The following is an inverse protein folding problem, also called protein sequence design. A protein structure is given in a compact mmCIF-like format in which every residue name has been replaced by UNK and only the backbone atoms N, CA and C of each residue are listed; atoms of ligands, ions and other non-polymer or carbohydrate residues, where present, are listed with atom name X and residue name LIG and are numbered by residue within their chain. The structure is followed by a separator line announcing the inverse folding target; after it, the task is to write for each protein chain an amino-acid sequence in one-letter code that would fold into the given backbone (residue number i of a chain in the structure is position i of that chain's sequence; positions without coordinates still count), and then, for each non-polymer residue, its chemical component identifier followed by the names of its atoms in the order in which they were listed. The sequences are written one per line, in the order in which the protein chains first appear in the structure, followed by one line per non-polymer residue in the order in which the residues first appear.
data_IF_983945114928
#
_entry.id   IF_983945114928
#
_cell.length_a   1.000
_cell.length_b   1.000
_cell.length_c   1.000
_cell.angle_alpha   90.00
_cell.angle_beta   90.00
_cell.angle_gamma   90.00
#
_symmetry.space_group_name_H-M   'P 1'
#
loop_
_entity.id
_entity.type
_entity.pdbx_description
1 polymer ?
#
# COMPACT_ATOMS: atom_id res chain seq x y z
N UNK A 1 47.76 -16.36 42.74
CA UNK A 1 46.71 -16.42 41.42
C UNK A 1 45.81 -16.60 42.05
N UNK A 2 44.71 -15.78 41.67
CA UNK A 2 42.91 -15.90 41.88
C UNK A 2 42.18 -15.55 40.52
N UNK A 3 41.98 -16.54 40.06
CA UNK A 3 40.90 -16.51 38.92
C UNK A 3 39.62 -15.90 38.95
N UNK A 4 39.35 -14.98 38.42
CA UNK A 4 38.01 -15.00 38.50
C UNK A 4 36.96 -14.60 37.26
N UNK A 5 36.63 -16.05 37.58
CA UNK A 5 35.35 -16.51 36.43
C UNK A 5 34.21 -15.26 36.06
N UNK A 6 34.08 -14.64 34.82
CA UNK A 6 32.41 -13.50 35.00
C UNK A 6 31.75 -14.58 33.99
N UNK A 7 30.31 -14.56 35.05
CA UNK A 7 29.58 -15.37 34.46
C UNK A 7 29.01 -14.14 33.27
N UNK A 8 28.59 -14.72 31.87
CA UNK A 8 27.86 -13.94 31.05
C UNK A 8 26.21 -14.19 30.86
N UNK A 9 25.91 -12.93 31.37
CA UNK A 9 24.24 -13.26 31.68
C UNK A 9 23.43 -12.96 30.01
N UNK A 10 23.08 -13.72 29.86
CA UNK A 10 21.90 -14.04 28.58
C UNK A 10 20.68 -13.52 28.92
N UNK A 11 20.58 -12.36 28.15
CA UNK A 11 19.48 -11.43 28.28
C UNK A 11 18.03 -12.23 27.60
N UNK A 12 17.47 -12.54 28.04
CA UNK A 12 16.20 -13.37 27.60
C UNK A 12 15.81 -12.16 26.26
N UNK A 13 15.88 -12.36 25.16
CA UNK A 13 14.89 -11.58 23.86
C UNK A 13 13.99 -12.35 23.94
N UNK A 14 12.85 -11.43 24.11
CA UNK A 14 11.63 -11.70 23.86
C UNK A 14 11.09 -11.06 22.11
N UNK A 15 10.44 -12.93 21.82
CA UNK A 15 10.82 -12.76 20.54
C UNK A 15 9.00 -12.50 20.10
N UNK A 16 8.78 -11.25 19.34
CA UNK A 16 7.71 -10.46 18.76
C UNK A 16 6.85 -11.05 17.72
N UNK A 17 7.37 -12.07 17.01
CA UNK A 17 7.21 -11.98 15.80
C UNK A 17 6.76 -13.76 15.56
N UNK A 18 6.79 -14.24 16.26
CA UNK A 18 6.50 -15.76 16.02
C UNK A 18 5.50 -16.24 15.12
N UNK A 19 5.19 -17.29 14.41
CA UNK A 19 4.15 -17.08 13.42
C UNK A 19 3.08 -17.87 14.03
N UNK A 20 2.24 -17.72 14.81
CA UNK A 20 1.32 -18.40 15.00
C UNK A 20 0.11 -18.20 14.31
N UNK A 21 0.01 -19.91 13.28
CA UNK A 21 -1.24 -19.60 12.32
C UNK A 21 -2.45 -19.74 12.76
N UNK A 22 -3.31 -18.66 13.05
CA UNK A 22 -5.01 -19.22 13.21
C UNK A 22 -5.60 -18.80 12.36
N UNK A 23 -6.19 -19.79 12.03
CA UNK A 23 -7.75 -19.76 11.09
C UNK A 23 -8.60 -19.65 11.58
N UNK A 24 -9.20 -18.76 11.05
CA UNK A 24 -10.61 -17.77 11.72
C UNK A 24 -12.10 -18.15 10.52
N UNK A 25 -12.84 -18.87 11.12
CA UNK A 25 -14.38 -19.21 10.21
C UNK A 25 -14.79 -18.31 9.86
N UNK A 26 -15.40 -17.85 8.40
CA UNK A 26 -16.41 -16.87 8.12
C UNK A 26 -17.62 -17.34 8.54
N UNK A 27 -18.38 -16.40 8.91
CA UNK A 27 -19.73 -17.06 9.88
C UNK A 27 -20.85 -15.49 8.37
N UNK A 28 -21.35 -16.06 7.50
CA UNK A 28 -22.42 -15.43 6.40
C UNK A 28 -23.40 -14.74 7.07
N UNK A 29 -24.07 -13.44 7.31
CA UNK A 29 -25.56 -13.81 7.55
C UNK A 29 -26.32 -12.79 6.32
N UNK A 30 -26.99 -13.11 5.53
CA UNK A 30 -27.81 -12.80 4.71
C UNK A 30 -29.21 -11.95 5.60
N UNK A 31 -29.82 -10.73 4.65
CA UNK A 31 -31.21 -10.62 4.61
C UNK A 31 -31.36 -9.26 5.06
N UNK A 32 -32.35 -8.18 4.57
CA UNK A 32 -33.15 -8.23 3.20
C UNK A 32 -33.51 -6.74 3.67
N UNK A 33 -33.87 -6.56 2.26
CA UNK A 33 -34.51 -4.84 1.93
C UNK A 33 -35.93 -4.72 2.78
N UNK A 34 -36.04 -3.34 2.99
CA UNK A 34 -36.93 -2.71 3.17
C UNK A 34 -37.39 -1.40 2.73
N UNK A 35 -37.55 -1.14 1.76
CA UNK A 35 -37.96 0.52 1.11
C UNK A 35 -39.32 1.40 2.23
N UNK A 36 -39.35 2.47 2.48
CA UNK A 36 -40.59 3.26 2.63
C UNK A 36 -40.13 4.44 2.30
N UNK A 37 -41.84 5.12 2.31
CA UNK A 37 -41.15 7.14 1.70
C UNK A 37 -41.70 8.00 1.93
N UNK A 38 -41.29 9.52 2.14
CA UNK A 38 -41.16 10.44 2.16
C UNK A 38 -41.98 11.12 3.74
N UNK A 39 -41.80 11.60 4.42
CA UNK A 39 -42.40 13.43 4.30
C UNK A 39 -41.37 14.36 4.80
N UNK A 40 -41.82 15.45 4.34
CA UNK A 40 -41.56 16.88 4.78
C UNK A 40 -41.66 17.45 6.47
N UNK A 41 -40.89 17.57 6.91
CA UNK A 41 -41.07 19.31 8.08
C UNK A 41 -39.92 20.03 7.81
N UNK A 42 -40.17 21.86 7.68
CA UNK A 42 -39.27 22.04 8.10
C UNK A 42 -39.18 22.92 9.20
N UNK A 43 -38.20 23.12 10.26
CA UNK A 43 -37.98 24.06 11.28
C UNK A 43 -37.02 24.42 11.35
N UNK A 44 -36.66 26.02 11.60
CA UNK A 44 -35.37 26.30 11.67
C UNK A 44 -34.93 26.49 13.55
N UNK A 45 -34.00 25.93 14.45
CA UNK A 45 -33.39 26.39 15.01
C UNK A 45 -31.85 26.79 15.08
N UNK A 46 -31.98 27.82 15.55
CA UNK A 46 -30.28 28.11 15.64
C UNK A 46 -29.44 27.97 16.77
N UNK A 47 -28.69 27.13 16.63
CA UNK A 47 -27.49 26.85 17.86
C UNK A 47 -25.65 26.41 17.56
N UNK A 48 -25.06 27.07 17.96
CA UNK A 48 -24.02 27.48 18.27
C UNK A 48 -23.20 26.40 17.79
N UNK A 49 -22.59 27.21 16.71
CA UNK A 49 -21.27 26.30 15.43
C UNK A 49 -20.12 26.25 16.70
N UNK A 50 -20.17 24.99 17.50
CA UNK A 50 -18.55 24.26 17.74
C UNK A 50 -18.35 23.63 16.60
N UNK A 51 -17.24 23.91 15.81
CA UNK A 51 -16.32 23.56 14.69
C UNK A 51 -16.61 21.88 15.11
N UNK A 52 -17.04 20.89 14.50
CA UNK A 52 -17.09 19.40 14.65
C UNK A 52 -15.26 19.17 14.12
N UNK A 53 -15.06 18.92 15.60
CA UNK A 53 -13.47 18.48 15.38
C UNK A 53 -13.33 17.70 13.92
N UNK A 54 -12.25 17.81 12.52
CA UNK A 54 -12.00 17.59 11.67
C UNK A 54 -11.75 15.94 12.30
N UNK A 55 -11.14 15.21 13.31
CA UNK A 55 -10.77 14.47 13.83
C UNK A 55 -11.78 12.66 13.75
N UNK A 56 -12.60 12.60 13.13
CA UNK A 56 -13.77 11.99 13.05
C UNK A 56 -13.57 10.84 11.48
N UNK A 57 -13.14 9.66 11.37
CA UNK A 57 -13.43 9.41 10.25
C UNK A 57 -12.04 9.25 9.31
N UNK A 58 -10.86 9.38 9.56
CA UNK A 58 -9.93 9.00 8.59
C UNK A 58 -9.69 8.05 7.96
N UNK A 59 -9.95 7.40 7.30
CA UNK A 59 -9.97 5.91 6.43
C UNK A 59 -8.85 5.22 7.40
N UNK A 60 -9.28 3.78 7.86
CA UNK A 60 -7.97 3.00 8.54
C UNK A 60 -7.39 2.78 7.69
N UNK A 61 -5.78 3.13 7.95
CA UNK A 61 -4.59 2.47 7.55
C UNK A 61 -3.46 1.77 8.13
N UNK A 62 -3.53 0.68 7.02
CA UNK A 62 -1.89 -0.14 7.80
C UNK A 62 -0.74 0.62 8.25
N UNK A 63 -0.31 0.10 9.28
CA UNK A 63 1.14 0.59 9.89
C UNK A 63 1.84 0.12 8.65
N UNK A 64 3.21 0.82 8.70
CA UNK A 64 4.69 0.37 7.70
C UNK A 64 4.68 -1.05 8.45
N UNK A 65 4.73 -1.24 9.77
CA UNK A 65 4.60 -2.12 10.66
C UNK A 65 3.97 -3.49 9.95
N UNK A 66 2.55 -3.52 10.16
CA UNK A 66 1.77 -4.16 9.46
C UNK A 66 2.23 -4.90 8.02
N UNK A 67 2.64 -3.68 6.92
CA UNK A 67 2.48 -3.90 5.92
C UNK A 67 4.20 -4.65 5.88
N UNK A 68 5.10 -4.36 6.54
CA UNK A 68 6.46 -5.28 6.60
C UNK A 68 6.30 -6.71 7.38
N UNK A 69 5.34 -6.85 8.00
CA UNK A 69 4.69 -8.38 8.08
C UNK A 69 4.18 -8.96 7.34
N UNK A 70 3.07 -8.71 6.62
CA UNK A 70 2.36 -9.25 5.30
C UNK A 70 3.43 -9.42 4.24
N UNK A 71 4.27 -8.44 3.96
CA UNK A 71 5.08 -8.50 2.76
C UNK A 71 6.09 -9.86 2.97
N UNK A 72 7.08 -9.56 4.22
CA UNK A 72 7.74 -10.48 4.35
C UNK A 72 7.44 -11.91 4.55
N UNK A 73 6.42 -12.33 5.30
CA UNK A 73 5.21 -13.39 5.36
C UNK A 73 5.04 -13.75 4.22
N UNK A 74 4.46 -13.17 2.96
CA UNK A 74 4.18 -13.25 1.47
C UNK A 74 5.68 -13.70 0.54
N UNK A 75 6.75 -12.99 0.85
CA UNK A 75 7.79 -13.06 0.11
C UNK A 75 8.93 -13.95 0.82
N UNK A 76 9.30 -14.19 2.45
CA UNK A 76 10.06 -14.49 2.72
C UNK A 76 9.39 -15.41 3.92
N UNK A 77 8.19 -16.50 3.84
CA UNK A 77 7.86 -16.68 4.85
C UNK A 77 8.83 -18.07 5.68
N UNK A 78 9.47 -18.41 5.16
CA UNK A 78 10.64 -19.01 5.97
C UNK A 78 11.91 -18.27 6.93
N UNK A 79 11.59 -16.73 6.90
CA UNK A 79 12.49 -15.74 7.44
C UNK A 79 11.64 -14.96 8.99
N UNK A 80 12.65 -15.74 10.15
CA UNK A 80 11.45 -14.47 11.48
C UNK A 80 12.79 -13.88 11.75
N UNK A 81 12.18 -12.64 11.42
CA UNK A 81 13.03 -10.86 11.71
C UNK A 81 12.46 -11.15 13.13
N UNK A 82 13.96 -10.69 14.41
CA UNK A 82 14.03 -11.18 15.56
C UNK A 82 13.66 -9.16 16.34
N UNK A 83 13.49 -8.56 15.42
CA UNK A 83 13.31 -7.14 15.76
C UNK A 83 12.61 -6.27 14.78
N UNK A 84 12.37 -4.92 15.01
CA UNK A 84 12.11 -4.14 13.69
C UNK A 84 12.80 -3.59 12.74
N UNK A 85 13.68 -3.86 13.49
CA UNK A 85 14.98 -3.60 12.29
C UNK A 85 15.06 -4.34 11.42
N UNK A 86 15.18 -5.67 11.71
CA UNK A 86 15.32 -6.90 10.84
C UNK A 86 14.25 -6.70 10.16
N UNK A 87 12.73 -6.76 11.00
CA UNK A 87 11.65 -6.80 10.05
C UNK A 87 11.61 -5.84 8.79
N UNK A 88 12.11 -4.41 8.95
CA UNK A 88 12.36 -3.37 8.06
C UNK A 88 13.35 -3.84 6.92
N UNK A 89 14.58 -4.07 7.26
CA UNK A 89 15.69 -4.44 6.44
C UNK A 89 14.95 -5.56 5.07
N UNK A 90 14.52 -6.55 5.61
CA UNK A 90 13.72 -7.98 5.34
C UNK A 90 13.34 -6.79 4.25
N UNK A 91 11.71 -6.16 4.31
CA UNK A 91 11.37 -5.46 3.74
C UNK A 91 11.82 -4.26 2.83
N UNK A 92 12.92 -4.09 2.66
CA UNK A 92 13.28 -3.37 1.89
C UNK A 92 14.18 -4.14 1.12
N UNK A 93 14.35 -5.10 1.30
CA UNK A 93 14.56 -6.18 0.24
C UNK A 93 16.43 -6.45 0.00
N UNK A 94 16.85 -7.00 -0.89
CA UNK A 94 18.24 -7.02 -1.07
C UNK A 94 18.99 -8.40 -0.38
N UNK A 95 18.02 -9.41 0.21
CA UNK A 95 18.12 -10.50 0.58
C UNK A 95 17.52 -11.04 -0.58
N UNK A 96 18.25 -12.72 -0.59
CA UNK A 96 18.12 -13.46 -1.27
C UNK A 96 16.90 -14.55 -0.71
N UNK A 97 15.38 -13.86 -2.18
CA UNK A 97 14.01 -14.92 -1.70
C UNK A 97 13.99 -16.71 -1.47
N UNK A 98 15.00 -17.46 -1.59
CA UNK A 98 15.52 -18.66 -0.96
C UNK A 98 16.27 -19.01 0.19
N UNK A 99 16.52 -17.69 0.66
CA UNK A 99 17.89 -17.56 2.13
C UNK A 99 17.19 -18.15 2.89
N UNK A 100 18.27 -18.70 3.82
CA UNK A 100 17.64 -19.19 5.39
C UNK A 100 18.22 -18.15 6.27
N UNK A 101 17.35 -18.56 7.68
CA UNK A 101 17.54 -17.57 8.63
C UNK A 101 18.71 -16.99 9.20
N UNK A 102 19.76 -18.57 9.45
CA UNK A 102 20.84 -17.60 9.27
C UNK A 102 21.76 -17.20 8.60
N UNK A 103 21.52 -17.56 7.09
CA UNK A 103 22.11 -16.53 6.15
C UNK A 103 21.53 -14.84 6.02
N UNK A 104 19.65 -14.91 6.85
CA UNK A 104 19.61 -13.52 6.92
C UNK A 104 20.44 -12.42 7.78
N UNK A 105 20.70 -13.91 8.78
CA UNK A 105 21.28 -13.02 10.17
C UNK A 105 22.72 -12.68 9.64
N UNK A 106 23.27 -13.19 9.18
CA UNK A 106 24.35 -13.44 9.14
C UNK A 106 24.84 -11.75 7.90
N UNK A 107 23.63 -11.63 6.92
CA UNK A 107 23.59 -11.14 5.94
C UNK A 107 23.18 -9.42 6.75
N UNK A 108 22.52 -9.18 7.95
CA UNK A 108 22.11 -7.96 9.08
C UNK A 108 22.97 -7.73 9.77
N UNK A 109 24.26 -9.28 10.17
CA UNK A 109 25.32 -8.33 10.83
C UNK A 109 26.35 -7.93 9.36
N UNK A 110 26.51 -8.17 8.84
CA UNK A 110 27.14 -7.39 7.61
C UNK A 110 27.13 -5.95 6.98
N UNK A 111 25.73 -6.30 7.18
CA UNK A 111 24.91 -4.16 6.54
C UNK A 111 25.43 -3.50 7.79
N UNK A 112 25.28 -4.15 9.24
CA UNK A 112 25.45 -3.45 10.60
C UNK A 112 26.86 -3.15 11.04
N UNK A 113 27.89 -3.73 10.06
CA UNK A 113 29.10 -3.79 10.16
C UNK A 113 29.88 -3.15 9.50
N UNK A 114 29.57 -2.46 8.31
CA UNK A 114 30.06 -1.56 7.13
C UNK A 114 30.24 -0.22 7.43
N UNK A 115 30.05 0.10 8.91
CA UNK A 115 29.96 1.27 9.68
C UNK A 115 31.55 1.61 9.91
N UNK A 116 32.88 0.30 9.97
CA UNK A 116 33.87 0.84 10.37
C UNK A 116 34.18 1.31 11.67
N UNK A 117 32.98 0.70 12.99
CA UNK A 117 33.22 1.29 14.49
C UNK A 117 33.84 -0.17 14.99
N UNK A 118 34.41 0.17 16.03
CA UNK A 118 34.85 -1.04 16.99
C UNK A 118 33.12 -1.37 17.91
N UNK A 119 33.81 -1.90 18.53
CA UNK A 119 32.22 -3.23 19.30
C UNK A 119 31.49 -1.80 20.04
N UNK A 120 31.26 -1.46 20.68
CA UNK A 120 31.21 -0.40 21.42
C UNK A 120 30.00 0.61 20.84
N UNK A 121 30.83 0.67 19.55
CA UNK A 121 30.36 2.42 18.36
C UNK A 121 29.13 1.71 17.76
N UNK A 122 29.47 0.11 17.37
CA UNK A 122 28.58 -0.65 16.48
C UNK A 122 27.24 -0.72 17.49
N UNK A 123 27.53 -1.31 18.81
CA UNK A 123 26.35 -1.37 19.72
C UNK A 123 25.86 -0.29 19.87
N UNK A 124 26.00 0.55 20.08
CA UNK A 124 24.70 1.96 20.48
C UNK A 124 24.61 2.81 19.11
N UNK A 125 25.14 2.33 18.17
CA UNK A 125 24.70 2.68 16.50
C UNK A 125 23.52 1.52 15.94
N UNK A 126 23.70 0.59 16.32
CA UNK A 126 22.08 -0.51 16.38
C UNK A 126 21.06 -0.34 17.17
N UNK A 127 21.46 0.07 18.52
CA UNK A 127 20.59 0.58 19.85
C UNK A 127 19.35 1.80 19.02
N UNK A 128 20.63 3.01 18.41
CA UNK A 128 19.87 3.81 17.29
C UNK A 128 19.61 3.80 16.14
N UNK A 129 19.40 2.50 15.63
CA UNK A 129 19.08 2.32 14.19
C UNK A 129 17.82 1.51 14.79
N UNK A 130 17.40 0.78 15.28
CA UNK A 130 16.50 -0.50 16.38
C UNK A 130 15.10 0.86 16.36
N UNK A 131 16.11 1.91 17.26
CA UNK A 131 14.95 2.97 17.73
C UNK A 131 13.93 3.82 16.63
N UNK A 132 15.45 3.86 15.55
CA UNK A 132 14.37 4.65 14.39
C UNK A 132 13.73 3.60 13.39
N UNK A 133 14.08 2.57 13.36
CA UNK A 133 12.87 1.87 12.44
C UNK A 133 11.88 1.80 13.02
N UNK A 134 11.72 1.70 14.66
CA UNK A 134 10.24 1.28 15.67
C UNK A 134 9.47 2.93 15.34
N UNK A 135 9.99 3.91 15.93
CA UNK A 135 9.40 5.05 15.37
C UNK A 135 8.74 5.18 13.96
N UNK A 136 9.55 4.58 12.76
CA UNK A 136 8.91 4.20 11.40
C UNK A 136 7.80 3.31 11.31
N UNK A 137 8.15 2.17 11.92
CA UNK A 137 6.86 1.35 12.01
C UNK A 137 5.79 1.38 12.40
N UNK A 138 5.32 1.88 13.61
CA UNK A 138 4.42 2.69 13.82
C UNK A 138 3.76 3.76 13.34
N UNK A 139 4.03 4.57 11.80
CA UNK A 139 3.65 5.21 11.26
C UNK A 139 2.63 4.39 9.95
N UNK A 140 2.00 5.16 9.48
CA UNK A 140 1.14 4.45 8.90
C UNK A 140 2.44 4.83 7.07
N UNK A 141 1.41 3.40 6.63
CA UNK A 141 2.37 2.46 5.62
C UNK A 141 1.93 3.54 3.99
N UNK A 142 3.24 4.04 3.56
CA UNK A 142 3.02 5.02 2.06
C UNK A 142 3.62 4.09 0.97
N UNK A 143 3.55 2.81 1.45
CA UNK A 143 4.24 2.27 -0.08
C UNK A 143 3.48 2.29 -1.01
N UNK A 144 3.78 2.35 -1.95
CA UNK A 144 3.56 2.55 -3.48
C UNK A 144 3.12 1.52 -4.49
N UNK A 145 1.72 1.06 -4.88
CA UNK A 145 2.11 -0.32 -5.65
C UNK A 145 1.68 -1.47 -4.35
N UNK A 146 1.56 -0.90 -3.08
CA UNK A 146 1.69 -2.46 -2.20
C UNK A 146 -0.12 -2.13 -2.85
N UNK A 147 -0.45 -3.69 -2.92
CA UNK A 147 -1.95 -4.32 -2.65
C UNK A 147 -2.72 -3.44 -1.62
N UNK A 148 -3.94 -3.77 -1.52
CA UNK A 148 -4.76 -3.19 -0.59
C UNK A 148 -4.62 -4.02 0.88
N UNK A 149 -4.09 -3.75 1.83
CA UNK A 149 -4.75 -4.36 3.41
C UNK A 149 -5.86 -5.14 3.28
N UNK A 150 -6.19 -6.18 4.02
CA UNK A 150 -7.63 -6.73 4.37
C UNK A 150 -8.51 -5.65 5.02
N UNK A 151 -9.39 -5.86 4.50
CA UNK A 151 -10.23 -4.50 4.84
C UNK A 151 -10.25 -3.34 5.07
N UNK A 152 -9.51 -3.15 4.35
CA UNK A 152 -9.60 -1.65 3.49
C UNK A 152 -10.75 -1.04 2.61
N UNK A 153 -11.81 -0.72 3.45
CA UNK A 153 -12.62 0.07 3.00
C UNK A 153 -12.65 0.90 1.82
N UNK A 154 -12.33 1.58 1.73
CA UNK A 154 -11.97 2.65 -0.21
C UNK A 154 -11.66 1.75 -1.18
N UNK A 155 -11.68 0.48 -1.06
CA UNK A 155 -11.12 -0.32 -2.61
C UNK A 155 -12.56 -0.02 -3.21
N UNK A 156 -12.72 0.44 -4.58
CA UNK A 156 -13.33 0.32 -5.66
C UNK A 156 -13.51 -0.97 -6.69
N UNK A 157 -14.50 -1.72 -7.14
CA UNK A 157 -14.29 -2.61 -7.91
C UNK A 157 -15.41 -2.33 -8.50
N UNK A 158 -14.90 -2.70 -10.10
CA UNK A 158 -15.57 -2.43 -11.64
C UNK A 158 -15.66 -3.27 -12.33
N UNK A 159 -16.69 -4.44 -13.50
CA UNK A 159 -16.87 -4.86 -13.94
C UNK A 159 -16.52 -4.52 -15.64
N UNK A 160 -15.81 -5.47 -16.03
CA UNK A 160 -15.36 -4.64 -17.38
C UNK A 160 -16.62 -5.22 -18.19
N UNK A 161 -17.16 -4.48 -19.10
CA UNK A 161 -18.29 -5.09 -20.04
C UNK A 161 -18.07 -6.32 -20.94
N UNK A 162 -19.01 -7.29 -21.09
CA UNK A 162 -18.74 -8.14 -21.42
C UNK A 162 -17.03 -9.11 -21.16
N UNK A 163 -16.87 -9.01 -20.40
CA UNK A 163 -15.47 -10.04 -19.90
C UNK A 163 -15.83 -10.40 -18.40
N UNK A 164 -14.81 -11.81 -18.17
CA UNK A 164 -15.32 -12.13 -17.18
C UNK A 164 -13.91 -11.38 -15.82
N UNK A 165 -13.92 -10.91 -16.28
CA UNK A 165 -13.07 -9.68 -15.55
C UNK A 165 -13.19 -8.66 -14.85
N UNK A 166 -12.88 -7.62 -13.58
CA UNK A 166 -12.80 -5.95 -13.13
C UNK A 166 -11.39 -5.85 -12.77
N UNK A 167 -11.78 -4.03 -12.87
CA UNK A 167 -11.00 -3.16 -12.38
C UNK A 167 -10.85 -3.11 -11.02
N UNK A 168 -9.70 -3.07 -9.56
CA UNK A 168 -10.06 -3.10 -8.56
C UNK A 168 -9.31 -2.03 -8.64
N UNK A 169 -9.60 -1.07 -8.06
CA UNK A 169 -8.97 0.84 -7.42
C UNK A 169 -8.93 0.96 -6.52
N UNK A 170 -7.85 1.31 -5.74
CA UNK A 170 -7.40 1.64 -4.21
C UNK A 170 -6.24 2.78 -4.14
N UNK A 171 -6.67 3.35 -3.24
CA UNK A 171 -5.81 4.77 -3.13
C UNK A 171 -4.45 3.67 -1.90
N UNK A 172 -3.19 4.43 -2.59
CA UNK A 172 -2.17 3.63 -2.14
C UNK A 172 -0.55 5.18 -2.67
N UNK A 173 0.48 4.41 -1.77
CA UNK A 173 1.33 5.58 -1.05
C UNK A 173 0.76 6.45 -0.05
N UNK A 174 1.53 7.75 -0.03
CA UNK A 174 1.38 8.79 0.75
C UNK A 174 -0.28 9.91 0.10
N UNK A 175 -1.42 10.05 0.66
CA UNK A 175 -2.02 11.20 0.68
C UNK A 175 -1.88 12.08 -0.53
N UNK A 176 -0.83 12.79 0.28
CA UNK A 176 -0.53 14.07 -0.59
C UNK A 176 -0.30 13.56 -2.52
N UNK A 177 -0.03 12.35 -2.95
CA UNK A 177 0.40 12.11 -4.39
C UNK A 177 -0.83 11.83 -5.28
N UNK A 178 -1.92 11.58 -4.61
CA UNK A 178 -3.02 11.18 -5.08
C UNK A 178 -3.11 10.15 -6.04
N UNK A 179 -2.70 8.97 -5.79
CA UNK A 179 -2.10 7.73 -6.21
C UNK A 179 -3.39 7.00 -6.60
N UNK A 180 -3.95 6.23 -7.58
CA UNK A 180 -4.67 5.21 -7.47
C UNK A 180 -3.62 3.74 -7.81
N UNK A 181 -3.85 3.36 -7.30
CA UNK A 181 -3.37 1.37 -7.76
C UNK A 181 -4.21 0.96 -8.51
N UNK A 182 -4.04 0.29 -9.35
CA UNK A 182 -5.06 -0.64 -10.20
C UNK A 182 -4.60 -1.80 -10.40
N UNK A 183 -5.38 -3.05 -10.64
CA UNK A 183 -5.20 -4.29 -10.50
C UNK A 183 -6.69 -4.98 -11.39
N UNK A 184 -6.03 -6.14 -11.92
CA UNK A 184 -7.02 -6.80 -12.54
C UNK A 184 -7.70 -7.83 -11.98
N UNK A 185 -8.88 -8.61 -11.43
CA UNK A 185 -9.69 -9.59 -11.04
C UNK A 185 -10.47 -10.37 -11.63
N UNK A 186 -10.56 -11.76 -11.22
CA UNK A 186 -12.05 -11.96 -11.36
C UNK A 186 -13.07 -11.51 -10.63
N UNK A 187 -13.67 -11.31 -11.58
CA UNK A 187 -15.09 -10.70 -11.30
C UNK A 187 -16.11 -11.27 -10.29
N UNK A 188 -16.02 -13.01 -10.26
CA UNK A 188 -17.05 -13.77 -9.88
C UNK A 188 -16.40 -14.16 -8.41
N UNK A 189 -14.93 -14.09 -7.74
CA UNK A 189 -14.64 -14.29 -7.11
C UNK A 189 -13.88 -13.48 -6.24
N UNK A 190 -13.63 -12.29 -7.33
CA UNK A 190 -11.96 -11.15 -6.50
C UNK A 190 -11.11 -11.85 -6.33
N UNK A 191 -10.36 -12.52 -7.15
CA UNK A 191 -9.16 -13.44 -7.19
C UNK A 191 -8.25 -12.15 -8.47
N UNK A 192 -7.07 -12.23 -7.55
CA UNK A 192 -5.98 -10.90 -8.07
C UNK A 192 -5.76 -12.07 -9.64
N UNK A 193 -5.79 -11.22 -10.49
CA UNK A 193 -5.10 -12.15 -11.74
C UNK A 193 -3.79 -10.86 -12.62
N UNK A 194 -2.72 -11.64 -13.23
CA UNK A 194 -1.83 -10.45 -14.35
C UNK A 194 -2.84 -10.05 -14.95
N UNK A 195 -2.60 -9.41 -15.59
CA UNK A 195 -3.54 -8.25 -17.02
C UNK A 195 -3.56 -9.89 -17.78
N UNK A 196 -5.02 -9.70 -18.16
CA UNK A 196 -5.26 -10.63 -18.66
C UNK A 196 -4.62 -10.75 -20.32
N UNK A 197 -4.35 -11.66 -21.11
CA UNK A 197 -3.70 -12.00 -22.13
C UNK A 197 -4.37 -10.45 -23.70
N UNK A 198 -3.30 -10.06 -24.10
CA UNK A 198 -4.13 -8.81 -24.96
C UNK A 198 -4.87 -7.63 -24.59
N UNK A 199 -4.76 -7.32 -23.31
CA UNK A 199 -5.31 -6.24 -22.61
C UNK A 199 -4.68 -5.19 -22.53
N UNK A 200 -4.64 -4.20 -22.99
CA UNK A 200 -3.73 -2.78 -22.90
C UNK A 200 -4.54 -2.18 -21.59
N UNK A 201 -3.82 -1.93 -21.08
CA UNK A 201 -4.02 -0.23 -20.17
C UNK A 201 -2.96 0.94 -20.41
N UNK A 202 -4.07 2.18 -20.83
CA UNK A 202 -3.32 3.47 -21.09
C UNK A 202 -4.05 4.38 -20.06
N UNK A 203 -3.26 5.38 -20.27
CA UNK A 203 -3.16 6.57 -20.22
C UNK A 203 -3.91 7.57 -21.18
N UNK A 204 -5.13 8.40 -21.68
CA UNK A 204 -5.79 8.91 -22.51
C UNK A 204 -5.86 10.20 -21.94
N UNK A 205 -5.73 11.22 -23.40
CA UNK A 205 -6.68 12.73 -22.98
C UNK A 205 -7.68 12.91 -22.31
N UNK A 206 -7.98 13.49 -21.05
CA UNK A 206 -9.09 13.56 -20.55
C UNK A 206 -10.16 13.38 -21.21
N UNK A 207 -11.51 12.50 -21.06
CA UNK A 207 -12.98 11.99 -22.03
C UNK A 207 -13.45 13.38 -22.50
N UNK A 208 -13.32 14.55 -20.79
CA UNK A 208 -14.28 15.36 -20.80
C UNK A 208 -13.49 16.89 -21.67
N UNK A 209 -12.05 16.73 -21.93
CA UNK A 209 -11.22 17.65 -22.26
C UNK A 209 -10.23 17.15 -22.74
N UNK A 210 -10.86 16.39 -24.45
CA UNK A 210 -9.56 15.97 -25.10
C UNK A 210 -8.53 16.77 -25.77
N UNK A 211 -8.92 18.13 -25.97
CA UNK A 211 -8.27 19.26 -26.62
C UNK A 211 -6.99 19.62 -25.46
N UNK A 212 -7.10 19.44 -24.29
CA UNK A 212 -5.98 18.76 -23.74
C UNK A 212 -4.82 18.62 -23.96
N UNK A 213 -3.55 18.86 -24.07
CA UNK A 213 -1.78 18.15 -24.20
C UNK A 213 -2.02 17.18 -23.53
N UNK A 214 -2.10 15.64 -23.83
CA UNK A 214 -1.64 14.39 -22.81
C UNK A 214 -1.09 13.52 -24.08
N UNK A 215 0.09 13.36 -24.06
CA UNK A 215 0.55 12.37 -24.57
C UNK A 215 0.00 10.98 -24.56
N UNK A 216 -1.13 10.40 -25.05
CA UNK A 216 -1.76 8.77 -24.24
C UNK A 216 -0.33 8.09 -24.11
N UNK A 217 -0.25 7.46 -22.91
CA UNK A 217 0.85 7.00 -21.80
C UNK A 217 0.34 5.56 -21.96
N UNK A 218 0.85 4.51 -22.46
CA UNK A 218 0.46 2.81 -22.12
C UNK A 218 1.24 3.01 -20.98
N UNK A 219 -0.14 2.06 -20.10
CA UNK A 219 0.86 2.02 -18.84
C UNK A 219 1.25 0.53 -18.40
N UNK A 220 2.08 0.85 -17.86
CA UNK A 220 3.51 -0.05 -17.48
C UNK A 220 2.89 -0.38 -15.44
N UNK A 221 3.27 -2.32 -15.11
CA UNK A 221 3.15 -2.96 -14.09
C UNK A 221 4.59 -1.36 -13.09
N UNK A 222 4.06 -0.95 -12.15
CA UNK A 222 5.00 -0.53 -11.24
C UNK A 222 6.70 -1.09 -11.14
N UNK A 223 6.64 -2.72 -11.20
CA UNK A 223 7.99 -3.28 -11.44
C UNK A 223 8.72 -2.43 -12.20
N UNK A 224 8.18 -2.00 -13.47
CA UNK A 224 8.70 -1.57 -14.65
C UNK A 224 9.79 -0.09 -14.13
N UNK A 225 9.32 0.54 -12.97
CA UNK A 225 10.02 1.83 -12.48
C UNK A 225 11.06 1.18 -12.13
N UNK A 226 10.61 0.06 -11.12
CA UNK A 226 11.93 -0.61 -10.35
C UNK A 226 13.19 -0.95 -11.57
N UNK A 227 13.21 -1.44 -12.72
CA UNK A 227 13.97 -1.87 -13.20
C UNK A 227 14.69 -3.37 -13.10
N UNK A 228 13.62 -4.21 -12.31
CA UNK A 228 13.99 -5.35 -11.87
C UNK A 228 13.05 -5.62 -12.81
N UNK A 229 12.48 -6.52 -13.73
CA UNK A 229 11.81 -7.31 -14.15
C UNK A 229 12.02 -8.60 -13.18
N UNK A 230 10.35 -9.28 -12.49
CA UNK A 230 10.85 -10.43 -12.11
C UNK A 230 10.85 -11.53 -12.59
N UNK A 231 11.80 -12.69 -12.62
CA UNK A 231 12.30 -14.10 -13.12
C UNK A 231 10.19 -14.62 -13.23
N UNK A 232 9.54 -14.71 -12.55
CA UNK A 232 7.89 -15.07 -12.29
C UNK A 232 7.44 -13.47 -11.56
N UNK A 233 6.54 -13.39 -12.84
CA UNK A 233 5.41 -12.36 -12.14
C UNK A 233 4.34 -12.88 -11.87
N UNK A 234 3.92 -12.92 -10.13
CA UNK A 234 2.23 -13.14 -9.73
C UNK A 234 1.58 -12.56 -9.65
N UNK A 235 0.67 -12.66 -9.91
CA UNK A 235 -0.80 -11.42 -9.79
C UNK A 235 -0.76 -10.94 -8.51
N UNK A 236 0.30 -11.09 -7.54
CA UNK A 236 0.41 -10.44 -6.55
C UNK A 236 1.12 -8.69 -6.96
N UNK A 237 1.99 -9.25 -7.46
CA UNK A 237 2.85 -8.08 -7.93
C UNK A 237 2.62 -7.05 -9.02
N UNK A 238 1.55 -7.51 -10.06
CA UNK A 238 1.04 -6.82 -10.85
C UNK A 238 0.19 -5.76 -10.46
N UNK A 239 0.82 -4.27 -10.23
CA UNK A 239 0.28 -2.96 -9.63
C UNK A 239 0.50 -2.10 -10.70
N UNK A 240 -0.95 -1.04 -10.99
CA UNK A 240 -0.08 0.09 -12.35
C UNK A 240 -0.62 1.00 -11.20
N UNK A 241 -0.30 2.33 -12.01
CA UNK A 241 0.05 3.40 -10.70
C UNK A 241 -0.88 4.69 -11.54
N UNK A 242 -2.02 5.52 -11.16
CA UNK A 242 -2.04 6.34 -12.21
C UNK A 242 -2.58 7.87 -11.21
N UNK A 243 -2.42 8.99 -11.55
CA UNK A 243 -2.92 10.01 -10.56
C UNK A 243 -4.39 10.00 -10.86
N UNK A 244 -5.03 10.68 -9.64
CA UNK A 244 -6.36 11.07 -9.29
C UNK A 244 -6.85 12.09 -10.44
N UNK A 245 -7.97 11.93 -10.88
CA UNK A 245 -8.79 12.27 -12.18
C UNK A 245 -8.27 12.29 -13.29
N UNK A 246 -7.05 11.01 -13.68
CA UNK A 246 -6.81 10.46 -14.81
C UNK A 246 -8.22 10.12 -15.82
N UNK A 247 -7.94 9.91 -17.03
CA UNK A 247 -8.71 9.30 -17.80
C UNK A 247 -7.68 7.94 -18.20
N UNK A 248 -8.46 6.68 -18.58
CA UNK A 248 -7.91 5.47 -18.33
C UNK A 248 -8.88 4.72 -19.42
N UNK A 249 -7.95 3.91 -20.30
CA UNK A 249 -8.46 3.34 -21.22
C UNK A 249 -8.32 1.83 -21.18
N UNK A 250 -8.96 0.69 -21.03
CA UNK A 250 -8.89 -0.42 -21.18
C UNK A 250 -9.25 -1.42 -22.94
N UNK A 251 -8.22 -1.14 -23.42
CA UNK A 251 -8.72 -1.94 -25.06
C UNK A 251 -8.45 -3.07 -24.62
N UNK A 252 -9.21 -3.75 -25.47
CA UNK A 252 -9.73 -5.67 -25.32
C UNK A 252 -10.02 -6.38 -27.26
N UNK A 253 -9.10 -7.28 -27.37
CA UNK A 253 -9.62 -7.84 -28.58
C UNK A 253 -11.17 -7.97 -28.97
N UNK A 254 -11.47 -7.44 -30.27
CA UNK A 254 -12.87 -7.47 -30.73
C UNK A 254 -13.89 -6.89 -30.03
N UNK A 255 -13.31 -6.25 -28.76
CA UNK A 255 -14.42 -5.89 -28.37
C UNK A 255 -14.28 -4.22 -28.28
N UNK A 256 -15.20 -3.25 -27.52
CA UNK A 256 -15.02 -1.88 -27.57
C UNK A 256 -13.86 -1.54 -26.29
N UNK A 257 -13.50 -0.40 -26.96
CA UNK A 257 -12.38 0.29 -25.99
C UNK A 257 -13.63 0.77 -24.34
N UNK A 258 -12.94 0.29 -23.03
CA UNK A 258 -13.93 1.09 -22.01
C UNK A 258 -12.85 1.76 -21.40
N UNK A 259 -13.73 3.25 -21.41
CA UNK A 259 -13.29 4.52 -21.14
C UNK A 259 -13.49 4.64 -19.73
N UNK A 260 -12.66 4.84 -18.66
CA UNK A 260 -13.22 5.23 -17.27
C UNK A 260 -12.05 6.47 -16.74
N UNK A 261 -12.35 7.22 -15.65
CA UNK A 261 -11.83 8.59 -15.25
C UNK A 261 -11.65 7.65 -13.85
N UNK A 262 -10.33 8.26 -13.07
CA UNK A 262 -9.98 7.68 -11.84
C UNK A 262 -10.59 8.92 -10.70
N UNK A 263 -10.83 8.53 -9.62
CA UNK A 263 -11.91 9.06 -8.73
C UNK A 263 -11.33 10.56 -8.26
N UNK A 264 -11.49 11.65 -7.98
CA UNK A 264 -10.75 12.39 -7.33
C UNK A 264 -11.35 12.67 -5.94
N UNK A 265 -10.58 12.48 -5.04
CA UNK A 265 -10.88 12.48 -3.24
C UNK A 265 -10.94 13.52 -2.94
N UNK A 266 -12.15 14.19 -2.34
CA UNK A 266 -12.63 15.45 -1.72
C UNK A 266 -11.65 16.55 -1.19
N UNK A 267 -10.71 17.50 -1.87
CA UNK A 267 -9.56 17.79 -0.74
C UNK A 267 -9.91 19.16 -0.08
N UNK A 268 -8.93 19.36 0.92
CA UNK A 268 -9.48 21.22 1.67
C UNK A 268 -8.52 21.61 0.65
N UNK A 269 -8.89 23.29 0.40
CA UNK A 269 -8.49 23.94 -0.57
C UNK A 269 -6.77 23.36 -0.53
N UNK A 270 -6.25 23.30 -1.71
CA UNK A 270 -4.92 23.71 -1.34
C UNK A 270 -3.98 24.69 -1.07
N UNK A 271 -3.20 24.54 0.16
CA UNK A 271 -2.32 25.65 0.57
C UNK A 271 -1.33 25.66 0.01
N UNK A 272 -0.95 25.24 -1.61
CA UNK A 272 0.36 25.38 -2.45
C UNK A 272 0.42 26.41 -2.67
N UNK A 273 -0.61 27.91 -3.10
CA UNK A 273 -0.85 28.61 -3.77
C UNK A 273 -1.18 29.83 -2.67
N UNK A 274 -1.00 30.05 -1.75
CA UNK A 274 -1.54 30.91 -0.73
C UNK A 274 -0.63 32.14 -1.22
N UNK A 275 0.15 32.45 -1.70
CA UNK A 275 0.91 33.47 -1.62
C UNK A 275 1.29 33.30 -3.57
N UNK A 276 0.39 33.34 -4.06
CA UNK A 276 0.16 33.45 -5.60
C UNK A 276 -0.72 34.12 -6.25
N UNK A 277 -0.54 35.23 -7.08
CA UNK A 277 -1.36 35.58 -7.68
C UNK A 277 -2.00 34.92 -8.75
N UNK A 278 -3.14 34.20 -8.86
CA UNK A 278 -3.61 33.34 -9.85
C UNK A 278 -4.62 34.38 -11.04
N UNK A 279 -3.75 34.59 -11.99
CA UNK A 279 -4.88 35.36 -13.06
C UNK A 279 -5.56 34.42 -13.93
N UNK A 280 -7.35 34.96 -13.22
CA UNK A 280 -8.25 34.08 -14.78
C UNK A 280 -8.46 34.77 -15.45
N UNK A 281 -8.75 34.26 -16.53
CA UNK A 281 -8.73 34.84 -18.06
C UNK A 281 -10.67 34.54 -18.22
N UNK A 282 -11.52 35.61 -18.59
CA UNK A 282 -12.61 35.29 -19.30
C UNK A 282 -12.98 34.30 -20.51
#
# INVERSE_FOLDING_TARGET
MATRTLRSAKSARQQPYTTTATARKSKATVASSASNVASFNNDHNTSSSALPSASANLPKRETSREFCIRYNHEFYPQITPRDDYELRLLADGGFKKDGTNEEFYEFVRRVSHEASLDERGNAELMAQRRAKAKVRLDRPSHVLGAKPFPGQDTIKVRPIPNSPFSLRLWPTGNPAFNVWGIDFVRTETGDVVVTPPNFELSIVPDITAPWLPCSGMEMRPIWHAWGRMPESITPAMETYLAPAGASCRVARPGQRDVLFKLPVPQRPASTYHRDADILEFD
#
